data_IF_975149156305
#
_entry.id   IF_975149156305
#
_cell.length_a   1.000
_cell.length_b   1.000
_cell.length_c   1.000
_cell.angle_alpha   90.00
_cell.angle_beta   90.00
_cell.angle_gamma   90.00
#
_symmetry.space_group_name_H-M   'P 1'
#
loop_
_entity.id
_entity.type
_entity.pdbx_description
1 polymer ?
#
# COMPACT_ATOMS: atom_id res chain seq x y z
N UNK A 1 39.12 21.05 -78.02
CA UNK A 1 40.10 21.12 -76.94
C UNK A 1 39.76 19.78 -76.14
N UNK A 2 40.04 19.02 -75.66
CA UNK A 2 40.68 17.60 -75.17
C UNK A 2 39.83 17.49 -73.53
N UNK A 3 38.61 17.39 -72.94
CA UNK A 3 38.26 16.09 -72.52
C UNK A 3 39.04 16.00 -70.86
N UNK A 4 37.72 15.36 -69.89
CA UNK A 4 37.81 15.03 -69.04
C UNK A 4 38.58 15.07 -67.59
N UNK A 5 37.29 15.87 -66.80
CA UNK A 5 37.17 15.13 -65.49
C UNK A 5 38.52 15.18 -64.46
N UNK A 6 38.44 15.65 -63.13
CA UNK A 6 38.53 14.60 -61.39
C UNK A 6 38.43 15.72 -60.11
N UNK A 7 37.72 15.62 -59.12
CA UNK A 7 37.54 15.52 -57.91
C UNK A 7 38.98 15.39 -57.06
N UNK A 8 39.38 16.11 -56.83
CA UNK A 8 40.57 15.91 -55.78
C UNK A 8 40.06 16.52 -54.33
N UNK A 9 40.16 15.85 -53.19
CA UNK A 9 39.66 15.69 -52.10
C UNK A 9 40.93 16.47 -51.35
N UNK A 10 41.32 17.78 -50.81
CA UNK A 10 41.78 17.94 -49.82
C UNK A 10 42.19 17.35 -47.99
N UNK A 11 43.14 17.18 -48.12
CA UNK A 11 43.66 15.93 -46.72
C UNK A 11 44.29 17.36 -45.67
N UNK A 12 44.15 17.83 -44.84
CA UNK A 12 45.17 18.22 -43.65
C UNK A 12 45.16 17.04 -42.28
N UNK A 13 46.87 16.28 -42.12
CA UNK A 13 47.31 16.37 -41.50
C UNK A 13 46.77 16.60 -39.65
N UNK A 14 46.40 16.19 -38.67
CA UNK A 14 46.46 16.57 -37.17
C UNK A 14 47.69 14.98 -36.90
N UNK A 15 48.90 15.90 -36.32
CA UNK A 15 49.70 14.76 -35.66
C UNK A 15 48.86 14.33 -34.19
N UNK A 16 48.90 12.82 -34.21
CA UNK A 16 48.97 11.69 -33.08
C UNK A 16 49.87 12.58 -31.86
N UNK A 17 49.38 12.60 -30.70
CA UNK A 17 50.08 12.14 -29.44
C UNK A 17 49.15 10.88 -28.70
N UNK A 18 50.28 9.88 -28.44
CA UNK A 18 49.98 9.28 -28.00
C UNK A 18 50.53 9.09 -26.14
N UNK A 19 49.21 9.63 -25.50
CA UNK A 19 48.70 8.58 -24.54
C UNK A 19 48.75 7.06 -24.22
N UNK A 20 49.71 6.26 -23.73
CA UNK A 20 49.19 5.14 -23.32
C UNK A 20 48.23 5.30 -21.85
N UNK A 21 47.33 4.85 -21.94
CA UNK A 21 46.46 4.21 -21.06
C UNK A 21 46.11 3.02 -20.95
N UNK A 22 46.98 2.43 -19.82
CA UNK A 22 46.95 0.97 -19.59
C UNK A 22 45.18 0.37 -19.74
N UNK A 23 45.39 -0.56 -21.02
CA UNK A 23 44.50 -1.62 -21.69
C UNK A 23 43.64 -2.16 -20.03
N UNK A 24 42.78 -1.60 -19.28
CA UNK A 24 41.87 -2.39 -18.24
C UNK A 24 40.47 -2.70 -19.65
N UNK A 25 40.07 -3.62 -19.90
CA UNK A 25 38.97 -4.02 -19.91
C UNK A 25 38.06 -3.52 -19.00
N UNK A 26 36.92 -2.67 -18.99
CA UNK A 26 36.10 -2.20 -18.50
C UNK A 26 34.99 -3.85 -18.77
N UNK A 27 35.06 -4.78 -18.50
CA UNK A 27 33.79 -5.81 -18.56
C UNK A 27 32.87 -5.02 -17.92
N UNK A 28 31.80 -4.42 -18.87
CA UNK A 28 30.77 -4.15 -18.64
C UNK A 28 30.24 -5.65 -17.53
N UNK A 29 30.21 -5.36 -16.63
CA UNK A 29 29.78 -6.58 -15.49
C UNK A 29 27.83 -6.02 -15.66
N UNK A 30 27.69 -6.92 -16.63
CA UNK A 30 25.99 -7.19 -16.82
C UNK A 30 25.95 -7.37 -15.03
N UNK A 31 24.79 -6.00 -14.46
CA UNK A 31 23.86 -6.06 -13.45
C UNK A 31 23.49 -7.56 -13.69
N UNK A 32 24.24 -8.42 -12.95
CA UNK A 32 23.23 -9.60 -11.91
C UNK A 32 21.70 -9.43 -12.33
N UNK A 33 21.65 -9.97 -12.71
CA UNK A 33 19.46 -9.70 -13.09
C UNK A 33 19.11 -9.80 -11.87
N UNK A 34 17.87 -9.14 -11.59
CA UNK A 34 17.72 -9.37 -10.25
C UNK A 34 16.62 -10.78 -10.29
N UNK A 35 15.95 -11.12 -8.99
CA UNK A 35 15.45 -11.81 -9.01
C UNK A 35 13.65 -11.64 -9.67
N UNK A 36 13.39 -12.56 -10.39
CA UNK A 36 12.33 -12.27 -11.36
C UNK A 36 11.40 -13.55 -10.74
N UNK A 37 9.74 -12.93 -10.77
CA UNK A 37 8.93 -13.45 -10.19
C UNK A 37 7.56 -13.37 -11.54
N UNK A 38 7.31 -14.69 -11.86
CA UNK A 38 6.43 -14.47 -12.57
C UNK A 38 4.43 -14.88 -12.30
N UNK A 39 3.62 -13.68 -12.19
CA UNK A 39 2.88 -13.81 -11.41
C UNK A 39 1.51 -14.70 -11.98
N UNK A 40 1.68 -14.29 -13.79
CA UNK A 40 0.82 -14.28 -14.23
C UNK A 40 -0.23 -13.22 -15.24
N UNK A 41 -0.07 -12.23 -14.03
CA UNK A 41 -0.89 -11.00 -14.42
C UNK A 41 0.27 -10.03 -15.04
N UNK A 42 1.32 -10.17 -14.25
CA UNK A 42 2.53 -9.76 -14.44
C UNK A 42 4.06 -10.28 -14.11
N UNK A 43 5.14 -10.00 -14.45
CA UNK A 43 6.09 -10.36 -14.27
C UNK A 43 7.09 -9.60 -13.53
N UNK A 44 7.53 -9.35 -12.19
CA UNK A 44 8.08 -8.53 -11.61
C UNK A 44 10.00 -9.09 -11.53
N UNK A 45 10.98 -8.27 -11.40
CA UNK A 45 12.16 -7.81 -11.25
C UNK A 45 12.73 -7.41 -9.82
N UNK A 46 12.96 -7.78 -8.71
CA UNK A 46 13.23 -7.92 -7.72
C UNK A 46 14.59 -7.33 -7.69
N UNK A 47 15.56 -7.01 -6.17
CA UNK A 47 16.24 -6.95 -6.10
C UNK A 47 17.44 -8.08 -4.80
N UNK A 48 18.67 -8.46 -5.03
CA UNK A 48 19.41 -9.22 -3.86
C UNK A 48 19.69 -7.93 -2.93
N UNK A 49 19.57 -8.56 -1.74
CA UNK A 49 20.08 -7.56 -0.57
C UNK A 49 21.31 -8.97 0.09
N UNK A 50 22.62 -8.55 -0.58
CA UNK A 50 23.65 -9.51 0.45
C UNK A 50 24.03 -9.24 1.59
N UNK A 51 23.20 -7.63 2.32
CA UNK A 51 23.83 -8.00 3.53
C UNK A 51 23.09 -8.36 4.68
N UNK A 52 21.78 -9.01 4.06
CA UNK A 52 21.12 -9.55 4.70
C UNK A 52 20.83 -11.06 4.13
N UNK A 53 21.23 -11.54 3.16
CA UNK A 53 20.89 -12.90 1.97
C UNK A 53 19.23 -12.76 1.85
N UNK A 54 19.09 -11.64 0.95
CA UNK A 54 17.56 -11.76 0.82
C UNK A 54 16.81 -11.13 -0.34
N UNK A 55 16.10 -12.42 -1.19
CA UNK A 55 15.28 -11.55 -2.51
C UNK A 55 14.23 -10.70 -1.95
N UNK A 56 13.93 -9.13 -2.64
CA UNK A 56 13.71 -8.80 -1.78
C UNK A 56 12.56 -7.82 -3.35
N UNK A 57 11.05 -7.93 -3.24
CA UNK A 57 10.39 -7.23 -4.46
C UNK A 57 9.30 -6.40 -3.91
N UNK A 58 9.51 -4.60 -4.20
CA UNK A 58 8.72 -3.79 -3.60
C UNK A 58 7.87 -3.65 -4.70
N UNK A 59 6.71 -2.67 -4.37
CA UNK A 59 5.95 -2.50 -5.41
C UNK A 59 5.08 -3.59 -5.92
N UNK A 60 4.87 -4.73 -5.74
CA UNK A 60 3.86 -5.30 -6.36
C UNK A 60 2.55 -5.25 -6.08
N UNK A 61 1.76 -5.22 -7.39
CA UNK A 61 0.60 -4.62 -7.45
C UNK A 61 -0.38 -5.81 -7.07
N UNK A 62 -1.15 -6.20 -5.30
CA UNK A 62 -2.33 -6.74 -5.74
C UNK A 62 -3.72 -6.63 -5.74
N UNK A 63 -4.07 -5.35 -6.10
CA UNK A 63 -5.56 -4.90 -6.49
C UNK A 63 -5.13 -3.92 -7.39
N UNK A 64 -6.30 -3.71 -8.42
CA UNK A 64 -6.22 -2.44 -9.56
C UNK A 64 -6.41 -1.34 -8.68
N UNK A 65 -6.00 -0.38 -8.82
CA UNK A 65 -5.93 1.05 -8.39
C UNK A 65 -7.47 1.71 -8.02
N UNK A 66 -7.70 1.63 -6.73
CA UNK A 66 -8.82 2.31 -6.12
C UNK A 66 -9.19 3.32 -6.76
N UNK A 67 -8.94 4.12 -8.02
CA UNK A 67 -9.65 5.71 -8.63
C UNK A 67 -10.78 5.63 -9.45
N UNK A 68 -11.35 6.50 -9.16
CA UNK A 68 -12.50 7.04 -10.11
C UNK A 68 -13.69 5.75 -9.96
N UNK A 69 -14.31 5.19 -10.13
CA UNK A 69 -15.70 4.33 -10.44
C UNK A 69 -15.04 3.13 -9.20
N UNK A 70 -13.85 2.96 -8.85
CA UNK A 70 -13.69 2.15 -8.06
C UNK A 70 -13.69 3.05 -6.77
N UNK A 71 -13.10 4.21 -5.87
CA UNK A 71 -13.21 5.01 -5.08
C UNK A 71 -14.61 4.39 -4.17
N UNK A 72 -14.22 3.99 -3.04
CA UNK A 72 -15.39 3.43 -2.17
C UNK A 72 -15.77 1.88 -2.54
N UNK A 73 -15.21 1.06 -3.46
CA UNK A 73 -15.43 -0.08 -3.94
C UNK A 73 -14.74 -1.16 -2.97
N UNK A 74 -15.16 -2.56 -3.58
CA UNK A 74 -14.36 -3.90 -2.90
C UNK A 74 -12.88 -3.95 -3.89
N UNK A 75 -11.51 -4.04 -3.45
CA UNK A 75 -11.12 -4.68 -4.31
C UNK A 75 -10.88 -5.24 -5.84
N UNK A 76 -10.60 -5.05 -6.77
CA UNK A 76 -10.36 -5.79 -7.88
C UNK A 76 -9.45 -6.76 -8.43
N UNK A 77 -9.22 -7.42 -8.94
CA UNK A 77 -8.43 -8.50 -9.43
C UNK A 77 -7.23 -7.08 -9.82
N UNK A 78 -5.52 -7.42 -9.82
CA UNK A 78 -5.01 -6.60 -10.48
C UNK A 78 -4.92 -6.51 -12.33
N UNK A 79 -4.77 -5.51 -12.97
CA UNK A 79 -4.68 -5.34 -14.30
C UNK A 79 -3.44 -5.63 -14.42
N UNK A 80 -3.87 -6.57 -16.08
CA UNK A 80 -3.16 -7.43 -16.50
C UNK A 80 -2.11 -6.84 -17.35
N UNK A 81 -0.71 -7.01 -16.78
CA UNK A 81 0.15 -6.02 -17.17
C UNK A 81 0.95 -7.11 -18.43
N UNK A 82 1.22 -6.79 -19.59
CA UNK A 82 1.58 -7.73 -20.42
C UNK A 82 3.02 -8.27 -20.14
N UNK A 83 4.02 -8.58 -21.64
CA UNK A 83 5.18 -9.33 -21.26
C UNK A 83 6.25 -8.56 -20.87
N UNK A 84 6.39 -7.40 -20.39
CA UNK A 84 7.15 -6.61 -19.48
C UNK A 84 7.72 -7.13 -18.40
N UNK A 85 8.60 -6.89 -18.00
CA UNK A 85 9.41 -6.96 -16.57
C UNK A 85 9.20 -5.52 -16.05
N UNK A 86 8.52 -5.69 -14.59
CA UNK A 86 8.13 -4.56 -14.31
C UNK A 86 9.30 -4.37 -13.12
N UNK A 87 10.37 -3.67 -13.26
CA UNK A 87 10.93 -3.44 -11.50
C UNK A 87 10.03 -3.06 -10.45
N UNK A 88 10.65 -3.98 -9.64
CA UNK A 88 9.95 -4.07 -8.37
C UNK A 88 11.10 -3.64 -7.27
N UNK A 89 11.71 -2.26 -7.20
CA UNK A 89 12.65 -2.15 -6.39
C UNK A 89 12.22 -0.71 -5.44
N UNK A 90 11.44 -0.42 -5.93
CA UNK A 90 10.97 1.26 -4.93
C UNK A 90 10.03 1.09 -4.18
N UNK A 91 10.02 1.88 -3.34
CA UNK A 91 8.76 1.75 -2.29
C UNK A 91 7.57 1.98 -2.71
N UNK A 92 6.37 1.10 -2.28
CA UNK A 92 5.02 1.28 -2.69
C UNK A 92 4.75 3.19 -2.43
N UNK A 93 3.64 3.73 -3.72
CA UNK A 93 3.35 4.86 -3.79
C UNK A 93 2.36 4.68 -1.85
N UNK A 94 2.33 6.18 -1.15
CA UNK A 94 1.99 6.13 0.19
C UNK A 94 0.16 6.08 0.17
N UNK A 95 -0.47 5.44 -0.01
CA UNK A 95 -1.97 5.53 0.10
C UNK A 95 -2.66 7.30 0.63
N UNK A 96 -3.47 7.92 0.46
CA UNK A 96 -3.66 8.96 0.76
C UNK A 96 -4.20 9.08 2.21
N UNK A 97 -3.61 10.03 3.38
CA UNK A 97 -3.54 10.00 4.19
C UNK A 97 -4.14 11.45 5.21
N UNK A 98 -5.24 10.71 6.26
CA UNK A 98 -5.50 12.03 6.97
C UNK A 98 -4.48 12.66 7.76
N UNK A 99 -4.65 13.53 7.04
CA UNK A 99 -2.88 14.23 8.04
C UNK A 99 -2.92 14.43 9.67
N UNK A 100 -2.40 13.40 9.77
CA UNK A 100 -2.44 13.04 11.57
C UNK A 100 -1.77 14.13 12.52
N UNK A 101 -2.58 14.86 12.75
CA UNK A 101 -2.54 15.91 13.38
C UNK A 101 -1.42 16.97 13.46
N UNK A 102 -0.83 18.27 14.25
CA UNK A 102 -0.04 18.83 14.22
C UNK A 102 0.96 18.32 14.96
N UNK A 103 1.96 16.85 14.23
CA UNK A 103 2.33 16.08 15.33
C UNK A 103 3.98 17.21 15.15
N UNK A 104 4.83 16.95 16.22
CA UNK A 104 6.06 17.66 16.06
C UNK A 104 7.20 16.70 15.59
N UNK A 105 7.70 17.70 14.19
CA UNK A 105 8.73 16.93 13.24
C UNK A 105 9.50 16.00 13.86
N UNK A 106 9.64 16.28 15.34
CA UNK A 106 10.63 14.75 15.90
C UNK A 106 10.38 13.48 15.79
N UNK A 107 8.52 13.15 15.79
CA UNK A 107 8.62 12.19 15.58
C UNK A 107 8.11 11.35 14.08
N UNK A 108 8.97 12.53 12.94
CA UNK A 108 8.98 11.88 11.77
C UNK A 108 8.16 11.86 11.27
N UNK A 109 6.60 12.58 11.40
CA UNK A 109 5.18 12.69 10.50
C UNK A 109 5.69 13.41 9.56
N UNK A 110 5.39 13.19 8.62
CA UNK A 110 4.89 14.47 7.20
C UNK A 110 3.92 13.33 6.40
N UNK A 111 2.73 14.16 6.53
CA UNK A 111 1.87 13.62 5.70
C UNK A 111 1.86 14.39 4.67
N UNK A 112 2.77 14.16 3.38
CA UNK A 112 2.38 14.52 1.89
C UNK A 112 0.88 14.10 1.17
N UNK A 113 1.05 14.65 -0.01
CA UNK A 113 -0.37 14.70 -1.05
C UNK A 113 0.20 12.94 -1.28
N UNK A 114 -0.97 12.12 -0.95
CA UNK A 114 -0.56 10.21 -1.43
C UNK A 114 -1.29 10.22 -2.72
N UNK A 115 -1.18 9.01 -3.18
CA UNK A 115 -1.50 8.58 -4.24
C UNK A 115 -2.81 7.37 -4.14
N UNK A 116 -4.38 7.63 -4.85
CA UNK A 116 -5.11 6.66 -4.54
C UNK A 116 -4.48 5.47 -5.33
N UNK A 117 -3.70 5.20 -6.26
CA UNK A 117 -3.50 4.01 -6.83
C UNK A 117 -2.23 3.69 -6.01
N UNK A 118 -2.66 2.76 -4.65
CA UNK A 118 -1.56 2.30 -3.63
C UNK A 118 -1.85 0.76 -3.26
N UNK A 119 -2.55 0.12 -3.82
CA UNK A 119 -2.90 -0.73 -3.49
C UNK A 119 -1.76 -2.10 -4.32
N UNK A 120 -0.57 -2.00 -3.36
CA UNK A 120 0.31 -2.86 -3.88
C UNK A 120 0.99 -3.28 -2.20
N UNK A 121 2.21 -4.67 -2.13
CA UNK A 121 2.84 -5.05 -1.15
C UNK A 121 3.97 -5.39 -1.48
N UNK A 122 5.37 -5.61 -0.55
CA UNK A 122 6.64 -6.07 -0.80
C UNK A 122 6.47 -7.50 -0.35
N UNK A 123 7.67 -7.93 -1.00
CA UNK A 123 7.63 -9.25 -0.46
C UNK A 123 9.11 -9.55 0.13
N UNK A 124 9.48 -10.32 1.09
CA UNK A 124 10.79 -10.74 1.28
C UNK A 124 11.41 -11.73 1.83
N UNK A 125 11.96 -12.72 0.84
CA UNK A 125 12.51 -14.34 0.92
C UNK A 125 14.01 -14.04 0.61
N UNK A 126 14.22 -15.32 1.62
CA UNK A 126 15.57 -15.69 1.42
C UNK A 126 16.20 -16.51 -0.59
N UNK A 127 17.25 -16.15 -0.80
CA UNK A 127 17.09 -16.81 -2.57
C UNK A 127 16.56 -17.67 -2.50
N UNK A 128 16.94 -19.21 -2.07
CA UNK A 128 16.47 -20.17 -2.29
C UNK A 128 15.27 -20.93 -0.87
N UNK A 129 14.69 -19.92 -1.24
CA UNK A 129 13.02 -19.65 0.18
C UNK A 129 12.57 -21.55 -0.49
N UNK A 130 12.15 -21.85 0.27
CA UNK A 130 10.98 -23.47 -0.44
C UNK A 130 10.59 -23.62 0.89
N UNK A 131 9.03 -24.30 0.55
CA UNK A 131 7.93 -24.30 2.13
C UNK A 131 8.19 -23.36 2.75
N UNK A 132 8.62 -22.56 3.06
CA UNK A 132 8.93 -21.53 4.40
C UNK A 132 7.31 -20.89 5.05
N UNK A 133 7.34 -20.61 6.02
CA UNK A 133 5.91 -20.31 6.56
C UNK A 133 5.93 -18.58 5.99
N UNK A 134 4.97 -18.04 5.83
CA UNK A 134 4.53 -16.66 5.50
C UNK A 134 3.96 -16.30 6.67
N UNK A 135 4.35 -14.69 7.03
CA UNK A 135 3.89 -13.67 7.46
C UNK A 135 3.56 -12.92 6.92
N UNK A 136 2.24 -12.23 6.77
CA UNK A 136 1.65 -11.03 6.73
C UNK A 136 1.56 -9.77 7.20
N UNK A 137 2.82 -8.84 7.23
CA UNK A 137 2.78 -7.62 8.31
C UNK A 137 1.56 -6.43 7.43
N UNK A 138 0.60 -6.55 8.37
CA UNK A 138 -0.50 -5.06 8.41
C UNK A 138 -0.02 -4.10 9.30
N UNK A 139 0.49 -2.74 8.35
CA UNK A 139 0.99 -1.66 9.55
C UNK A 139 -0.08 -0.81 10.42
N UNK A 140 -0.17 -0.19 11.24
CA UNK A 140 -0.84 0.67 11.96
C UNK A 140 -1.20 1.83 11.47
N UNK A 141 -1.63 2.91 12.56
CA UNK A 141 -1.67 4.14 12.25
C UNK A 141 -3.22 4.72 12.01
N UNK A 142 -3.92 4.06 12.93
CA UNK A 142 -5.02 4.50 13.70
C UNK A 142 -6.37 4.69 12.05
N UNK A 143 -5.60 3.35 11.33
CA UNK A 143 -6.51 3.80 9.45
C UNK A 143 -6.42 5.02 9.05
N UNK A 144 -5.06 5.58 9.47
CA UNK A 144 -5.11 7.43 8.85
C UNK A 144 -3.99 7.31 8.05
N UNK A 145 -3.06 6.62 9.03
CA UNK A 145 -1.59 7.16 8.39
C UNK A 145 -0.87 6.02 8.61
N UNK A 146 0.62 6.25 8.33
CA UNK A 146 1.69 5.20 7.66
C UNK A 146 1.34 4.49 6.16
N UNK A 147 2.29 3.65 6.07
CA UNK A 147 2.61 2.62 4.89
C UNK A 147 3.27 1.12 5.40
N UNK A 148 3.38 0.63 3.98
CA UNK A 148 4.31 -0.78 3.89
C UNK A 148 5.43 -0.23 3.44
N UNK A 149 6.60 0.29 4.39
CA UNK A 149 7.32 1.22 4.81
C UNK A 149 9.00 0.72 5.85
N UNK A 150 8.12 -0.56 6.65
CA UNK A 150 8.88 -1.28 7.43
C UNK A 150 9.26 -2.07 7.07
N UNK A 151 11.39 -1.97 6.88
CA UNK A 151 12.04 -3.01 6.46
C UNK A 151 12.15 -3.93 7.40
N UNK A 152 11.78 -5.15 7.13
CA UNK A 152 11.84 -6.64 8.33
C UNK A 152 13.23 -7.20 8.17
N UNK A 153 13.98 -6.66 6.96
CA UNK A 153 15.51 -7.60 6.54
C UNK A 153 16.17 -7.81 8.17
N UNK A 154 16.64 -6.48 9.10
CA UNK A 154 17.16 -7.17 10.25
C UNK A 154 16.83 -8.17 10.96
N UNK A 155 15.13 -8.22 11.47
CA UNK A 155 14.32 -8.85 12.38
C UNK A 155 14.55 -10.24 11.05
N UNK A 156 14.26 -10.93 10.31
CA UNK A 156 14.60 -12.00 8.90
C UNK A 156 15.73 -12.59 9.59
N UNK A 157 16.80 -11.61 9.21
CA UNK A 157 17.79 -12.35 9.57
C UNK A 157 18.47 -12.75 10.71
N UNK A 158 17.89 -11.95 11.85
CA UNK A 158 18.16 -12.67 13.21
C UNK A 158 17.27 -13.82 13.63
N UNK A 159 16.63 -14.59 12.56
CA UNK A 159 15.90 -15.25 12.48
C UNK A 159 16.15 -16.55 11.42
N UNK A 160 17.37 -16.23 11.18
CA UNK A 160 17.83 -17.36 9.78
C UNK A 160 17.09 -17.38 9.15
N UNK A 161 16.45 -16.01 8.51
CA UNK A 161 15.41 -15.86 7.50
C UNK A 161 14.49 -16.80 6.86
N UNK A 162 14.23 -17.68 8.01
CA UNK A 162 13.30 -19.08 8.32
C UNK A 162 12.13 -18.42 7.84
N UNK A 163 11.37 -17.25 7.47
CA UNK A 163 10.47 -17.57 7.27
C UNK A 163 9.84 -16.07 5.89
N UNK A 164 9.46 -15.89 5.43
CA UNK A 164 8.85 -14.64 4.31
C UNK A 164 7.94 -13.62 4.96
N UNK A 165 8.04 -12.66 4.57
CA UNK A 165 7.23 -11.36 5.20
C UNK A 165 6.61 -11.08 3.65
N UNK A 166 5.26 -10.70 3.65
CA UNK A 166 4.72 -9.68 2.68
C UNK A 166 4.05 -8.51 3.72
N UNK A 167 4.19 -7.58 3.30
CA UNK A 167 4.24 -6.41 3.70
C UNK A 167 3.31 -5.52 2.81
N UNK A 168 2.26 -5.37 3.61
CA UNK A 168 1.07 -4.49 2.72
C UNK A 168 0.21 -2.84 2.68
N UNK A 169 0.27 -2.68 1.71
CA UNK A 169 -1.12 -1.22 1.67
C UNK A 169 -1.99 -1.39 1.78
N UNK A 170 -2.83 -0.46 2.41
CA UNK A 170 -4.55 -0.43 2.29
C UNK A 170 -5.01 0.96 2.19
N UNK A 171 -5.73 1.14 1.94
CA UNK A 171 -6.89 2.40 2.03
C UNK A 171 -6.81 2.56 3.13
N UNK A 172 -6.35 4.27 3.62
CA UNK A 172 -7.15 4.82 4.97
C UNK A 172 -7.48 5.81 5.26
N UNK A 173 -7.89 6.56 5.71
CA UNK A 173 -8.54 7.69 6.44
C UNK A 173 -10.11 7.46 5.63
N UNK A 174 -10.67 8.63 5.05
CA UNK A 174 -11.95 8.80 4.35
C UNK A 174 -12.14 7.82 2.77
N UNK A 175 -10.76 7.98 2.35
CA UNK A 175 -10.95 6.44 1.33
C UNK A 175 -10.83 5.27 1.72
N UNK A 176 -10.62 4.64 2.90
CA UNK A 176 -10.87 3.40 3.12
C UNK A 176 -12.27 3.07 4.32
N UNK A 177 -11.96 4.26 4.85
CA UNK A 177 -12.97 3.87 5.82
C UNK A 177 -14.59 5.40 5.83
N UNK A 178 -14.69 6.03 4.85
CA UNK A 178 -15.73 6.84 4.86
C UNK A 178 -17.16 6.27 4.87
N UNK A 179 -18.11 5.99 5.77
CA UNK A 179 -19.29 5.25 6.22
C UNK A 179 -20.43 6.09 6.28
N UNK A 180 -21.41 5.79 5.91
CA UNK A 180 -22.64 6.93 5.86
C UNK A 180 -23.86 5.42 5.28
N UNK A 181 -25.42 5.43 5.69
CA UNK A 181 -25.99 4.95 4.15
C UNK A 181 -25.71 5.42 2.88
N UNK A 182 -25.74 6.59 2.84
CA UNK A 182 -25.94 7.05 1.40
C UNK A 182 -24.35 6.02 0.78
N UNK A 183 -23.26 6.19 1.51
CA UNK A 183 -22.17 5.15 0.77
C UNK A 183 -21.91 3.87 0.87
N UNK A 184 -23.54 2.82 1.99
CA UNK A 184 -23.74 1.60 1.59
C UNK A 184 -24.80 1.38 0.51
N UNK A 185 -25.46 2.55 0.21
CA UNK A 185 -26.64 2.23 -0.84
C UNK A 185 -25.57 1.85 -2.69
N UNK A 186 -24.63 3.27 -2.95
CA UNK A 186 -24.21 2.73 -3.79
C UNK A 186 -22.29 2.36 -4.23
N UNK A 187 -21.94 2.19 -2.97
CA UNK A 187 -20.70 1.70 -2.71
C UNK A 187 -20.47 0.57 -1.31
N UNK A 188 -19.17 0.40 -1.03
CA UNK A 188 -18.72 -0.77 -0.08
C UNK A 188 -18.29 0.50 1.12
N UNK A 189 -18.63 -0.23 1.94
CA UNK A 189 -18.15 0.34 3.47
C UNK A 189 -16.70 -0.62 4.19
N UNK A 190 -16.09 0.34 4.99
CA UNK A 190 -14.73 -0.97 6.06
C UNK A 190 -14.02 -1.44 4.24
N UNK A 191 -13.93 -0.32 3.34
CA UNK A 191 -13.42 -0.99 2.05
C UNK A 191 -11.39 -1.20 2.44
N UNK A 192 -10.73 -0.67 3.40
CA UNK A 192 -9.37 -0.97 4.04
C UNK A 192 -9.62 -2.02 4.75
N UNK A 193 -10.39 -2.86 5.42
CA UNK A 193 -10.57 -3.67 5.62
C UNK A 193 -10.67 -5.07 4.91
N UNK A 194 -11.65 -4.80 3.29
CA UNK A 194 -11.26 -5.73 2.23
C UNK A 194 -10.25 -5.52 1.52
N UNK A 195 -9.10 -4.13 1.36
CA UNK A 195 -7.94 -4.35 1.11
C UNK A 195 -7.14 -5.41 1.57
N UNK A 196 -7.13 -5.61 3.21
CA UNK A 196 -6.31 -6.09 4.22
C UNK A 196 -7.13 -7.79 3.81
N UNK A 197 -8.06 -8.13 3.42
CA UNK A 197 -8.60 -9.38 3.44
C UNK A 197 -7.97 -9.97 1.72
N UNK A 198 -7.91 -8.81 0.85
CA UNK A 198 -7.50 -9.68 -0.67
C UNK A 198 -6.33 -9.49 -0.56
N UNK A 199 -4.73 -8.88 0.24
CA UNK A 199 -3.84 -8.92 -0.23
C UNK A 199 -3.62 -9.82 0.45
N UNK A 200 -4.54 -11.08 1.58
CA UNK A 200 -4.23 -12.12 2.70
C UNK A 200 -4.71 -13.12 1.15
N UNK A 201 -5.72 -12.86 0.40
CA UNK A 201 -6.44 -13.64 -0.52
C UNK A 201 -5.36 -14.15 -1.26
N UNK A 202 -4.47 -12.78 -1.80
CA UNK A 202 -3.59 -12.53 -2.79
C UNK A 202 -1.79 -13.66 -2.39
N UNK A 203 -1.99 -12.91 -0.67
CA UNK A 203 -0.68 -14.49 -0.31
C UNK A 203 -0.65 -15.48 -0.26
N UNK A 204 -1.94 -15.99 -0.34
CA UNK A 204 -2.50 -17.37 -0.47
C UNK A 204 -2.22 -17.78 -1.87
N UNK A 205 -2.65 -17.20 -2.66
CA UNK A 205 -3.10 -17.55 -4.23
C UNK A 205 -1.11 -17.72 -4.96
N UNK A 206 -0.42 -16.96 -4.54
CA UNK A 206 1.16 -16.28 -5.42
C UNK A 206 2.45 -16.35 -4.82
N UNK A 207 2.25 -16.67 -2.87
CA UNK A 207 3.45 -16.96 -2.14
C UNK A 207 4.13 -17.68 -2.31
N UNK A 208 3.71 -19.26 -3.01
CA UNK A 208 4.52 -20.33 -3.24
C UNK A 208 6.05 -20.04 -4.75
N UNK A 209 5.00 -18.75 -5.66
CA UNK A 209 5.62 -18.39 -6.34
C UNK A 209 7.43 -17.85 -5.47
N UNK A 210 7.23 -17.32 -4.48
CA UNK A 210 8.28 -16.91 -3.13
C UNK A 210 9.42 -17.71 -2.38
N UNK A 211 8.55 -19.03 -2.91
CA UNK A 211 9.09 -20.08 -1.76
C UNK A 211 8.31 -20.23 -0.42
N UNK A 212 7.44 -19.22 -0.55
CA UNK A 212 6.59 -19.93 0.93
C UNK A 212 5.60 -20.76 0.97
N UNK A 213 4.80 -21.20 2.15
CA UNK A 213 3.80 -22.27 2.20
C UNK A 213 2.53 -21.34 2.33
N UNK A 214 1.45 -21.29 1.16
CA UNK A 214 0.33 -21.14 1.48
C UNK A 214 -0.84 -21.76 2.32
N UNK A 215 -0.18 -22.27 2.81
CA UNK A 215 -1.22 -23.21 3.98
C UNK A 215 -0.80 -22.75 5.39
N UNK A 216 0.87 -22.13 5.85
CA UNK A 216 1.07 -21.56 7.08
C UNK A 216 1.47 -19.89 6.39
N UNK A 217 0.50 -19.19 6.71
CA UNK A 217 0.20 -17.75 6.57
C UNK A 217 -0.24 -17.52 8.12
N UNK A 218 0.63 -16.40 8.59
CA UNK A 218 0.51 -15.88 10.08
C UNK A 218 0.39 -14.47 9.65
N UNK A 219 -0.88 -13.79 10.28
CA UNK A 219 -1.12 -12.17 9.85
C UNK A 219 -0.74 -11.82 11.32
N UNK A 220 0.15 -10.38 11.47
CA UNK A 220 0.81 -9.44 12.58
C UNK A 220 -0.07 -8.33 12.30
N UNK A 221 -0.92 -7.83 12.73
CA UNK A 221 -1.03 -6.33 13.06
C UNK A 221 -0.79 -5.46 13.78
N UNK A 222 0.25 -4.36 13.41
CA UNK A 222 1.02 -3.63 14.55
C UNK A 222 0.33 -2.20 14.82
N UNK A 223 -0.45 -2.00 16.06
CA UNK A 223 -0.94 -1.07 16.53
C UNK A 223 -2.49 -0.34 15.33
N UNK A 224 -3.19 -1.84 15.39
CA UNK A 224 -4.31 -1.51 14.40
C UNK A 224 -5.36 -0.64 14.73
N UNK A 225 -5.37 0.21 16.26
CA UNK A 225 -6.32 1.14 16.84
C UNK A 225 -7.56 0.42 16.38
N UNK A 226 -8.22 0.02 17.46
CA UNK A 226 -9.76 -0.96 17.82
C UNK A 226 -10.76 0.16 18.59
N UNK A 227 -11.26 1.51 18.61
CA UNK A 227 -12.20 1.48 19.70
C UNK A 227 -13.59 1.17 19.43
N UNK A 228 -14.17 1.95 20.27
CA UNK A 228 -16.06 1.70 19.90
C UNK A 228 -16.41 1.38 18.68
N UNK A 229 -16.47 0.15 18.07
CA UNK A 229 -16.81 0.31 16.65
C UNK A 229 -18.30 0.85 16.64
N UNK A 230 -18.83 1.64 15.72
CA UNK A 230 -19.81 2.30 15.53
C UNK A 230 -20.71 1.77 14.37
N UNK A 231 -22.12 1.62 14.69
CA UNK A 231 -22.91 1.55 13.21
C UNK A 231 -22.52 2.29 12.14
N UNK A 232 -22.51 2.14 10.74
CA UNK A 232 -22.69 2.94 9.83
C UNK A 232 -23.50 4.14 9.66
N UNK A 233 -24.66 4.43 10.22
CA UNK A 233 -25.84 4.54 10.38
C UNK A 233 -25.88 5.48 11.91
N UNK A 234 -25.19 5.43 12.80
CA UNK A 234 -24.80 6.48 14.08
C UNK A 234 -24.60 7.47 13.72
N UNK A 235 -25.45 8.59 14.22
CA UNK A 235 -25.39 9.79 14.34
C UNK A 235 -23.73 10.10 14.41
N UNK A 236 -22.56 9.91 15.09
CA UNK A 236 -21.25 10.01 15.16
C UNK A 236 -20.66 9.84 14.08
N UNK A 237 -21.11 8.48 12.84
CA UNK A 237 -20.38 8.45 11.68
C UNK A 237 -20.35 8.70 10.90
N UNK A 238 -22.59 9.35 10.86
CA UNK A 238 -22.88 10.15 9.52
C UNK A 238 -22.81 11.56 9.78
N UNK A 239 -22.40 12.06 10.55
CA UNK A 239 -22.11 13.47 11.41
C UNK A 239 -21.04 13.77 10.15
N UNK A 240 -19.61 12.68 10.60
CA UNK A 240 -18.27 12.55 9.87
C UNK A 240 -18.58 12.62 8.49
N UNK A 241 -19.15 12.14 8.07
CA UNK A 241 -19.63 11.61 6.86
C UNK A 241 -20.29 13.10 5.84
N UNK A 242 -21.23 13.75 6.55
CA UNK A 242 -21.77 14.73 6.18
C UNK A 242 -21.05 16.70 6.00
N UNK A 243 -20.13 16.22 7.44
CA UNK A 243 -19.08 17.18 7.29
C UNK A 243 -17.84 16.60 6.25
N UNK A 244 -17.63 15.86 6.02
CA UNK A 244 -16.93 15.36 4.76
C UNK A 244 -17.59 15.72 3.28
N UNK A 245 -18.33 15.63 3.29
CA UNK A 245 -19.29 16.25 2.54
C UNK A 245 -19.75 17.56 2.04
N UNK A 246 -19.55 18.38 2.90
CA UNK A 246 -19.51 19.93 2.91
C UNK A 246 -18.26 20.43 2.47
N UNK A 247 -17.16 19.76 3.51
CA UNK A 247 -15.88 20.13 2.59
C UNK A 247 -15.18 19.79 1.34
N UNK A 248 -16.19 18.60 0.34
CA UNK A 248 -15.54 18.28 -0.32
C UNK A 248 -16.35 19.20 -1.66
N UNK A 249 -17.49 19.98 -1.42
CA UNK A 249 -18.07 20.41 -2.24
C UNK A 249 -19.33 20.08 -2.70
N UNK A 250 -19.38 18.84 -2.20
CA UNK A 250 -20.68 17.90 -2.49
C UNK A 250 -22.09 18.06 -2.18
N UNK A 251 -22.19 19.17 -1.17
CA UNK A 251 -23.35 18.90 0.01
C UNK A 251 -24.63 19.24 -1.16
N UNK A 252 -24.95 19.87 -2.29
CA UNK A 252 -25.32 19.85 -3.01
C UNK A 252 -24.87 20.11 -4.86
N UNK A 253 -25.05 18.53 -4.84
CA UNK A 253 -24.53 17.60 -6.09
C UNK A 253 -25.71 18.35 -7.43
N UNK A 254 -24.89 18.35 -8.81
CA UNK A 254 -25.76 18.70 -9.69
C UNK A 254 -26.79 17.93 -10.01
N UNK A 255 -27.60 18.64 -11.18
CA UNK A 255 -29.08 17.94 -11.10
C UNK A 255 -28.86 16.31 -11.20
N UNK A 256 -29.51 15.50 -10.59
CA UNK A 256 -29.46 14.04 -11.40
C UNK A 256 -27.84 13.12 -10.95
N UNK A 257 -27.62 13.88 -9.99
CA UNK A 257 -26.72 13.22 -9.26
C UNK A 257 -26.63 13.45 -7.94
N UNK A 258 -26.40 11.84 -7.34
CA UNK A 258 -26.34 11.99 -5.59
C UNK A 258 -24.41 12.41 -5.46
N UNK A 259 -24.82 12.85 -3.84
CA UNK A 259 -23.87 12.86 -2.76
C UNK A 259 -22.56 12.12 -3.54
N UNK A 260 -22.61 10.81 -3.23
CA UNK A 260 -21.41 10.02 -3.64
C UNK A 260 -21.37 10.07 -4.63
N UNK A 261 -22.02 9.86 -6.56
CA UNK A 261 -21.21 10.68 -7.22
C UNK A 261 -20.65 11.97 -7.65
N UNK A 262 -20.96 12.54 -6.72
CA UNK A 262 -20.09 13.99 -6.64
C UNK A 262 -19.13 13.84 -6.18
N UNK A 263 -18.73 12.78 -4.63
CA UNK A 263 -17.61 12.13 -4.06
C UNK A 263 -16.72 11.37 -5.17
N UNK A 264 -17.28 10.69 -5.84
CA UNK A 264 -16.64 9.76 -6.81
C UNK A 264 -16.21 10.93 -7.69
N UNK A 265 -16.31 12.05 -8.45
CA UNK A 265 -15.49 12.48 -9.51
C UNK A 265 -15.14 13.56 -8.67
N UNK A 266 -14.90 13.86 -7.49
CA UNK A 266 -13.83 14.52 -6.50
C UNK A 266 -12.23 15.18 -6.81
N UNK A 267 -11.42 15.44 -6.96
CA UNK A 267 -10.07 15.54 -6.86
C UNK A 267 -9.63 14.70 -5.33
N UNK A 268 -8.46 14.31 -5.96
CA UNK A 268 -7.91 13.48 -4.55
C UNK A 268 -7.89 14.31 -3.60
N UNK A 269 -6.70 15.73 -3.82
CA UNK A 269 -6.59 16.29 -2.69
C UNK A 269 -7.77 17.24 -2.34
N UNK A 270 -8.69 17.59 -3.08
CA UNK A 270 -9.58 17.80 -2.18
C UNK A 270 -10.48 17.11 -1.11
N UNK A 271 -10.62 15.89 -1.72
CA UNK A 271 -10.93 14.76 -0.80
C UNK A 271 -10.09 14.53 0.58
N UNK A 272 -8.27 14.44 0.25
CA UNK A 272 -7.73 14.52 1.45
C UNK A 272 -7.55 15.56 2.20
N UNK A 273 -7.88 16.65 1.83
CA UNK A 273 -7.40 17.45 2.64
C UNK A 273 -9.00 17.34 3.85
N UNK A 274 -10.22 17.28 2.80
CA UNK A 274 -11.64 17.00 3.81
C UNK A 274 -11.39 16.23 4.54
N UNK A 275 -11.06 15.31 4.45
CA UNK A 275 -10.67 13.73 5.31
C UNK A 275 -9.82 14.18 6.36
N UNK A 276 -8.55 15.25 6.18
CA UNK A 276 -7.94 15.70 7.71
C UNK A 276 -8.60 16.48 8.43
N UNK A 277 -9.25 17.59 7.59
CA UNK A 277 -10.25 18.70 8.79
C UNK A 277 -11.08 17.96 9.12
N UNK A 278 -11.95 16.82 8.87
CA UNK A 278 -12.93 16.44 9.86
C UNK A 278 -12.37 15.56 10.63
N UNK A 279 -10.92 14.96 10.60
CA UNK A 279 -9.85 14.48 11.77
C UNK A 279 -9.45 15.56 12.45
N UNK A 280 -9.78 16.65 12.35
CA UNK A 280 -9.06 17.25 13.37
C UNK A 280 -10.18 18.52 13.89
N UNK A 281 -11.43 18.25 13.28
CA UNK A 281 -12.73 19.10 13.67
C UNK A 281 -13.59 18.51 13.75
N UNK A 282 -13.12 17.30 13.93
CA UNK A 282 -14.83 16.42 14.42
C UNK A 282 -14.83 15.23 15.12
N UNK A 283 -13.46 15.30 15.24
CA UNK A 283 -12.90 14.22 15.89
C UNK A 283 -12.70 14.46 17.78
N UNK A 284 -12.94 13.63 18.26
CA UNK A 284 -12.63 13.13 19.69
C UNK A 284 -10.96 13.39 20.14
N UNK A 285 -10.70 14.31 21.23
CA UNK A 285 -9.34 14.05 21.57
C UNK A 285 -9.08 12.88 21.80
N UNK A 286 -7.43 12.38 21.06
CA UNK A 286 -7.29 10.78 21.16
C UNK A 286 -7.85 9.66 20.07
N UNK A 287 -8.66 9.98 19.46
CA UNK A 287 -9.43 9.37 18.02
C UNK A 287 -9.22 9.99 16.53
N UNK A 288 -9.56 8.47 16.39
CA UNK A 288 -9.28 8.85 14.34
C UNK A 288 -10.84 8.99 13.90
N UNK A 289 -10.88 10.27 12.55
CA UNK A 289 -11.92 10.55 12.13
C UNK A 289 -13.09 8.90 11.42
N UNK A 290 -12.04 8.59 10.81
CA UNK A 290 -13.02 7.34 9.30
C UNK A 290 -11.63 6.08 9.96
N UNK A 291 -12.79 5.23 10.64
CA UNK A 291 -12.52 3.77 11.49
C UNK A 291 -13.83 2.49 10.63
N UNK A 292 -13.03 1.73 11.57
CA UNK A 292 -14.31 0.28 10.88
C UNK A 292 -15.58 0.63 11.66
N UNK A 293 -16.37 0.39 10.86
CA UNK A 293 -18.04 0.76 11.27
C UNK A 293 -19.15 -0.99 11.17
N UNK A 294 -19.58 -1.08 11.96
CA UNK A 294 -20.49 -2.23 11.85
C UNK A 294 -21.28 -2.25 11.01
N UNK A 295 -20.93 -2.98 9.68
CA UNK A 295 -21.82 -2.82 8.02
C UNK A 295 -22.94 -3.66 7.65
N UNK A 296 -23.39 -4.66 8.83
CA UNK A 296 -24.15 -5.52 8.42
C UNK A 296 -23.94 -7.27 7.69
N UNK A 297 -22.79 -7.06 6.60
CA UNK A 297 -22.03 -7.94 6.35
C UNK A 297 -21.06 -8.39 6.90
N UNK A 298 -19.92 -7.34 6.30
CA UNK A 298 -18.52 -7.73 7.02
C UNK A 298 -17.93 -7.63 8.21
N UNK A 299 -18.62 -6.82 8.86
CA UNK A 299 -18.73 -6.38 10.45
C UNK A 299 -20.28 -6.36 10.37
N UNK A 300 -20.40 -7.85 11.05
CA UNK A 300 -22.01 -7.69 11.40
C UNK A 300 -21.91 -7.31 13.33
N UNK A 301 -21.32 -7.85 13.63
CA UNK A 301 -21.62 -6.93 15.42
C UNK A 301 -20.15 -6.83 16.00
N UNK A 302 -20.48 -6.15 17.16
CA UNK A 302 -18.92 -5.64 17.84
C UNK A 302 -17.99 -6.56 18.01
N UNK A 303 -16.90 -6.25 17.58
CA UNK A 303 -16.12 -7.89 17.65
C UNK A 303 -15.52 -8.39 19.10
N UNK A 304 -15.97 -7.70 20.42
CA UNK A 304 -15.94 -8.11 21.58
C UNK A 304 -17.12 -8.96 21.86
N UNK A 305 -18.55 -9.06 21.15
CA UNK A 305 -19.53 -9.73 21.04
C UNK A 305 -19.63 -11.07 20.18
N UNK A 306 -18.75 -10.47 18.79
CA UNK A 306 -18.11 -12.14 18.37
C UNK A 306 -17.32 -13.05 18.70
N UNK A 307 -16.18 -12.50 19.93
CA UNK A 307 -15.34 -13.32 20.05
C UNK A 307 -16.09 -13.78 21.56
N UNK A 308 -16.80 -13.70 22.74
CA UNK A 308 -17.50 -14.05 23.27
C UNK A 308 -18.63 -15.40 22.77
N UNK A 309 -19.17 -15.36 21.61
CA UNK A 309 -19.66 -16.34 21.02
C UNK A 309 -18.64 -17.12 20.13
N UNK A 310 -18.03 -17.30 20.40
CA UNK A 310 -16.52 -18.00 19.64
C UNK A 310 -16.74 -18.08 18.47
N UNK A 311 -17.47 -17.00 17.61
CA UNK A 311 -17.96 -16.90 15.88
C UNK A 311 -16.38 -16.50 15.11
N UNK A 312 -15.28 -17.10 15.90
CA UNK A 312 -13.75 -16.74 15.01
C UNK A 312 -13.76 -17.60 14.22
N UNK A 313 -13.43 -17.49 13.15
CA UNK A 313 -12.49 -18.31 12.22
C UNK A 313 -10.47 -18.47 12.17
N UNK A 314 -9.88 -17.62 13.17
CA UNK A 314 -8.64 -17.92 13.45
C UNK A 314 -8.29 -19.13 14.48
N UNK A 315 -7.32 -19.81 14.03
CA UNK A 315 -7.07 -21.00 15.09
C UNK A 315 -6.64 -20.81 16.48
N UNK A 316 -5.68 -19.93 16.33
CA UNK A 316 -4.36 -19.57 17.43
C UNK A 316 -4.59 -17.86 17.36
N UNK A 317 -4.89 -17.07 18.39
CA UNK A 317 -4.06 -15.41 18.98
C UNK A 317 -3.66 -15.36 19.30
N UNK A 318 -2.74 -14.50 19.62
CA UNK A 318 -1.62 -13.87 20.50
C UNK A 318 -1.55 -12.10 20.45
N UNK A 319 -1.75 -11.83 21.25
CA UNK A 319 -2.06 -10.36 21.98
C UNK A 319 -0.94 -9.77 23.04
N UNK A 320 -0.69 -8.75 22.56
CA UNK A 320 0.55 -8.13 23.76
C UNK A 320 0.29 -6.67 23.42
N UNK A 321 0.32 -5.91 24.65
CA UNK A 321 0.07 -4.38 25.08
C UNK A 321 1.61 -4.42 25.39
N UNK A 322 2.19 -2.58 25.43
CA UNK A 322 3.29 -1.96 26.15
C UNK A 322 2.57 -1.71 27.22
N UNK A 323 3.25 -1.65 28.54
CA UNK A 323 3.08 -1.64 30.01
C UNK A 323 2.42 -0.12 29.90
N UNK A 324 3.07 0.88 28.94
CA UNK A 324 3.21 2.60 28.60
C UNK A 324 2.14 2.72 27.75
N UNK A 325 1.25 2.21 27.35
CA UNK A 325 0.36 2.35 26.34
C UNK A 325 -0.82 3.77 27.08
N UNK A 326 -0.95 3.57 28.13
CA UNK A 326 -1.60 5.04 28.85
C UNK A 326 -1.16 6.24 28.82
N UNK A 327 0.38 6.42 28.42
CA UNK A 327 0.59 7.24 28.38
C UNK A 327 1.86 7.83 26.73
N UNK A 328 0.26 8.19 26.06
CA UNK A 328 0.38 8.44 24.79
C UNK A 328 -0.69 9.58 25.47
N UNK A 329 -0.61 10.23 26.30
CA UNK A 329 -1.33 12.09 26.22
C UNK A 329 -0.40 12.83 25.20
N UNK A 330 -0.83 12.62 24.04
CA UNK A 330 -0.19 13.48 22.77
C UNK A 330 -0.90 15.31 23.66
#
# INVERSE_FOLDING_TARGET
MKNTGVWRRFSWLVVAVACAAAGGSAELVLSASGPVVSLGYATYEGYYNGTYDLNIWKSIRYAAPPIGNRRWQVPEPPIQEGSAIIPAVDQPPRCPQTGAFGVPEEYGFNSGLGNEDCLYLNVYAAPNATNLPVLVWIHGGGHSVFGAQYDPSVWMNTNNNGFIVVEMQYRLGAFGFLASPDVKKAGRLNTGLLDQRYAIEWTREHIAKFGGDPNRITVIAASPYFPTVYRYSDSFTTTRYDKFVELAGCSEPAQNKTKFDCLVAADTEVLQNASGTVSTTVGYFGSFAFLPVIDDDYIQERPASQLSSAKLSGKRVLVGVSLKNTILTW
#
